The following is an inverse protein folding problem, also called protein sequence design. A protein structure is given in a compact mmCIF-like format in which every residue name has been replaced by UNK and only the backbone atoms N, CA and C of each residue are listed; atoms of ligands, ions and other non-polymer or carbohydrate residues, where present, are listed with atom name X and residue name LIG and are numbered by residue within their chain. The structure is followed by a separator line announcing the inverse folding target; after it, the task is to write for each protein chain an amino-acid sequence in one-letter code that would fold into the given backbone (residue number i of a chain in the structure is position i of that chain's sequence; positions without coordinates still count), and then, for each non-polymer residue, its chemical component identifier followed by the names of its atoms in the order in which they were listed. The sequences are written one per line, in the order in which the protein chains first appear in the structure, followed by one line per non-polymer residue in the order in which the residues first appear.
data_IF_086565418525
#
_entry.id   IF_086565418525
#
_cell.length_a   1.000
_cell.length_b   1.000
_cell.length_c   1.000
_cell.angle_alpha   90.00
_cell.angle_beta   90.00
_cell.angle_gamma   90.00
#
_symmetry.space_group_name_H-M   'P 1'
#
loop_
_entity.id
_entity.type
_entity.pdbx_description
1 polymer ?
#
# COMPACT_ATOMS: atom_id res chain seq x y z
N UNK A 1 6.98 28.97 5.51
CA UNK A 1 6.20 29.46 6.23
C UNK A 1 6.03 28.00 6.98
N UNK A 2 6.49 27.76 7.87
CA UNK A 2 6.61 26.69 8.88
C UNK A 2 5.57 25.93 9.80
N UNK A 3 4.67 25.43 9.77
CA UNK A 3 3.74 24.47 10.88
C UNK A 3 3.80 23.82 11.25
N UNK A 4 3.74 23.83 12.29
CA UNK A 4 4.02 22.50 13.17
C UNK A 4 2.81 22.03 14.25
N UNK A 5 2.33 20.75 13.85
CA UNK A 5 0.78 20.05 13.97
C UNK A 5 0.96 19.57 15.46
N UNK A 6 0.22 19.69 16.33
CA UNK A 6 0.02 18.92 17.66
C UNK A 6 -1.46 18.30 17.48
N UNK A 7 -1.38 16.84 17.57
CA UNK A 7 -2.75 16.07 17.27
C UNK A 7 -3.19 16.14 18.66
N UNK A 8 -4.48 16.49 19.06
CA UNK A 8 -5.06 16.53 20.60
C UNK A 8 -5.53 15.36 21.09
N UNK A 9 -5.90 14.68 20.18
CA UNK A 9 -6.91 12.88 20.10
C UNK A 9 -7.37 12.50 18.89
N UNK A 10 -6.81 10.91 18.46
CA UNK A 10 -7.31 10.16 17.95
C UNK A 10 -8.87 9.58 18.40
N UNK A 11 -9.87 9.71 17.14
CA UNK A 11 -10.94 8.95 17.59
C UNK A 11 -11.03 8.05 16.42
N UNK A 12 -11.79 6.83 17.00
CA UNK A 12 -11.87 5.43 15.88
C UNK A 12 -11.97 5.96 14.94
N UNK A 13 -11.83 5.80 13.38
CA UNK A 13 -12.67 5.34 12.29
C UNK A 13 -13.42 4.88 12.03
N UNK A 14 -14.46 4.89 11.60
CA UNK A 14 -15.64 3.76 11.70
C UNK A 14 -15.34 3.60 10.24
N UNK A 15 -15.53 1.74 9.95
CA UNK A 15 -15.18 1.08 9.11
C UNK A 15 -15.77 1.83 7.59
N UNK A 16 -14.68 1.79 7.26
CA UNK A 16 -14.74 1.94 5.81
C UNK A 16 -13.32 1.63 5.62
N UNK A 17 -12.94 0.98 4.25
CA UNK A 17 -11.90 0.19 3.78
C UNK A 17 -10.39 1.23 3.40
N UNK A 18 -11.13 2.18 4.12
CA UNK A 18 -9.52 3.43 3.94
C UNK A 18 -9.48 3.76 5.47
N UNK A 19 -8.62 3.85 6.25
CA UNK A 19 -8.16 4.28 7.65
C UNK A 19 -7.95 5.72 7.13
N UNK A 20 -9.08 6.62 7.35
CA UNK A 20 -9.33 8.01 7.75
C UNK A 20 -8.92 8.52 8.62
N UNK A 21 -7.64 9.24 9.17
CA UNK A 21 -7.07 9.82 10.03
C UNK A 21 -7.73 11.21 10.41
N UNK A 22 -9.24 10.70 10.36
CA UNK A 22 -10.20 12.16 10.55
C UNK A 22 -10.06 11.90 11.94
N UNK A 23 -9.98 13.62 12.44
CA UNK A 23 -10.34 14.10 13.66
C UNK A 23 -10.19 15.74 13.85
N UNK A 24 -10.84 16.21 14.41
CA UNK A 24 -10.88 17.56 14.50
C UNK A 24 -9.32 17.95 15.21
N UNK A 25 -8.33 18.81 14.46
CA UNK A 25 -7.18 19.50 14.95
C UNK A 25 -7.09 21.03 15.09
N UNK A 26 -5.90 20.43 16.65
CA UNK A 26 -5.51 22.21 17.13
C UNK A 26 -4.51 22.42 16.31
N UNK A 27 -4.49 23.73 15.30
CA UNK A 27 -3.17 23.89 14.36
C UNK A 27 -2.81 25.25 15.38
N UNK A 28 -1.41 25.08 15.96
CA UNK A 28 -0.67 25.97 16.53
C UNK A 28 0.91 26.36 15.09
N UNK A 29 0.81 27.58 14.99
CA UNK A 29 2.00 28.17 14.06
C UNK A 29 2.33 29.90 14.16
N UNK A 30 3.04 29.89 12.78
CA UNK A 30 3.43 31.43 13.43
C UNK A 30 2.94 31.59 11.46
N UNK A 31 2.54 33.24 11.71
CA UNK A 31 2.00 33.51 10.54
C UNK A 31 3.14 35.02 10.27
N UNK A 32 3.58 34.98 9.03
CA UNK A 32 4.88 36.65 9.45
C UNK A 32 5.06 36.95 11.24
N UNK A 33 5.37 35.81 11.46
CA UNK A 33 6.26 35.92 13.17
C UNK A 33 5.60 35.89 14.02
N UNK A 34 3.81 36.37 13.64
CA UNK A 34 2.89 36.41 14.96
C UNK A 34 2.40 35.19 15.17
N UNK A 35 2.09 34.96 16.31
CA UNK A 35 1.55 33.18 16.88
C UNK A 35 -0.07 33.34 15.90
N UNK A 36 -0.29 32.30 15.82
CA UNK A 36 -1.55 32.28 14.94
C UNK A 36 -2.22 30.23 15.61
N UNK A 37 -3.34 30.48 15.95
CA UNK A 37 -4.26 29.32 16.33
C UNK A 37 -5.18 28.87 15.51
N UNK A 38 -5.51 27.98 15.42
CA UNK A 38 -6.89 27.35 14.31
C UNK A 38 -7.52 26.04 14.87
N UNK A 39 -8.54 26.00 13.82
CA UNK A 39 -8.63 24.96 14.10
C UNK A 39 -8.74 24.32 12.72
N UNK A 40 -9.54 22.52 12.36
CA UNK A 40 -9.17 22.26 11.21
C UNK A 40 -9.33 20.80 11.22
N UNK A 41 -9.63 20.21 9.97
CA UNK A 41 -9.83 18.68 9.95
C UNK A 41 -8.63 18.49 8.62
N UNK A 42 -7.01 17.91 9.25
CA UNK A 42 -6.48 16.94 8.42
C UNK A 42 -7.09 16.11 7.95
N UNK A 43 -7.32 16.05 6.30
CA UNK A 43 -7.57 15.15 5.74
C UNK A 43 -6.32 14.37 5.61
N UNK A 44 -5.89 12.76 5.79
CA UNK A 44 -4.59 12.42 5.67
C UNK A 44 -5.38 10.72 5.35
N UNK A 45 -5.39 10.74 4.24
CA UNK A 45 -5.74 8.95 3.58
C UNK A 45 -4.44 8.27 3.90
N UNK A 46 -4.20 7.59 4.86
CA UNK A 46 -3.32 6.79 5.32
C UNK A 46 -4.49 5.70 4.32
N UNK A 47 -4.72 5.09 3.03
CA UNK A 47 -5.31 3.62 2.69
C UNK A 47 -3.94 2.38 3.45
N UNK A 48 -4.25 2.74 4.94
CA UNK A 48 -3.80 1.48 5.43
C UNK A 48 -4.67 -0.01 4.82
N UNK A 49 -3.89 -0.22 3.55
CA UNK A 49 -4.56 -1.63 3.19
C UNK A 49 -3.92 -2.26 3.47
N UNK A 50 -4.59 -3.22 4.21
CA UNK A 50 -4.44 -4.45 4.76
C UNK A 50 -3.16 -5.28 3.80
N UNK A 51 -2.27 -5.99 4.05
CA UNK A 51 -1.42 -6.90 3.39
C UNK A 51 -1.93 -8.14 2.70
N UNK A 52 -3.13 -8.18 3.11
CA UNK A 52 -3.90 -9.22 2.18
C UNK A 52 -4.81 -8.66 0.87
N UNK A 53 -5.18 -7.82 1.42
CA UNK A 53 -5.91 -6.40 0.22
C UNK A 53 -5.23 -5.87 -0.87
N UNK A 54 -3.39 -5.57 -0.40
CA UNK A 54 -2.89 -5.02 -1.19
C UNK A 54 -2.18 -6.18 -2.02
N UNK A 55 -2.31 -7.59 -1.85
CA UNK A 55 -1.91 -8.83 -2.22
C UNK A 55 -3.35 -9.23 -2.98
N UNK A 56 -3.77 -8.89 -2.69
CA UNK A 56 -5.52 -9.26 -3.82
C UNK A 56 -5.32 -8.09 -4.58
N UNK A 57 -5.07 -6.95 -4.61
CA UNK A 57 -5.43 -5.74 -5.53
C UNK A 57 -3.72 -5.95 -6.38
N UNK A 58 -2.74 -6.15 -6.15
CA UNK A 58 -1.79 -6.10 -6.82
C UNK A 58 -1.87 -8.16 -7.84
N UNK A 59 -2.52 -9.30 -6.88
CA UNK A 59 -2.66 -10.13 -8.33
C UNK A 59 -3.73 -9.65 -9.43
N UNK A 60 -5.12 -9.13 -9.00
CA UNK A 60 -6.44 -8.38 -9.78
C UNK A 60 -5.75 -7.40 -10.84
N UNK A 61 -5.06 -6.73 -10.74
CA UNK A 61 -3.72 -5.65 -11.05
C UNK A 61 -3.16 -6.53 -12.25
N UNK A 62 -2.42 -7.45 -12.40
CA UNK A 62 -1.75 -8.39 -12.81
C UNK A 62 -2.67 -8.98 -13.80
N UNK A 63 -3.66 -9.64 -13.35
CA UNK A 63 -4.43 -10.58 -14.40
C UNK A 63 -5.00 -9.29 -15.21
N UNK A 64 -5.41 -7.94 -14.89
CA UNK A 64 -6.18 -7.27 -16.17
C UNK A 64 -5.39 -6.46 -16.65
N UNK A 65 -3.68 -6.45 -16.95
CA UNK A 65 -3.06 -6.10 -17.57
C UNK A 65 -3.11 -6.40 -18.88
N UNK A 66 -2.89 -5.62 -20.01
CA UNK A 66 -3.01 -5.64 -21.31
C UNK A 66 -2.24 -6.62 -22.38
N UNK A 67 -2.59 -7.33 -23.00
CA UNK A 67 -1.38 -7.98 -23.55
C UNK A 67 0.37 -7.55 -24.11
N UNK A 68 -0.34 -6.09 -24.62
CA UNK A 68 1.18 -5.27 -24.48
C UNK A 68 1.77 -4.95 -23.34
N UNK A 69 1.81 -5.41 -22.10
CA UNK A 69 2.21 -4.99 -21.00
C UNK A 69 3.30 -6.06 -21.36
N UNK A 70 3.58 -7.20 -22.11
CA UNK A 70 4.12 -8.52 -21.90
C UNK A 70 4.94 -8.18 -22.93
N UNK A 71 6.43 -8.55 -22.90
CA UNK A 71 7.23 -9.46 -23.69
C UNK A 71 6.20 -11.23 -24.60
N UNK A 72 6.94 -11.20 -25.59
CA UNK A 72 6.27 -12.47 -26.02
C UNK A 72 7.18 -13.73 -25.44
N UNK A 73 7.74 -13.52 -23.97
CA UNK A 73 8.23 -14.59 -23.21
C UNK A 73 7.78 -14.61 -22.18
N UNK A 74 7.90 -15.82 -21.47
CA UNK A 74 6.52 -15.92 -20.04
C UNK A 74 7.70 -15.09 -19.04
N UNK A 75 6.71 -14.43 -18.14
CA UNK A 75 5.28 -14.36 -18.11
C UNK A 75 4.65 -13.55 -18.47
N UNK A 76 3.08 -14.26 -18.58
CA UNK A 76 2.00 -13.79 -19.26
C UNK A 76 0.69 -12.77 -17.71
N UNK A 77 0.27 -12.50 -18.63
CA UNK A 77 -0.99 -12.06 -17.37
C UNK A 77 -1.60 -13.08 -16.33
N UNK A 78 -1.70 -14.21 -16.65
CA UNK A 78 -2.27 -15.54 -15.85
C UNK A 78 -0.76 -15.58 -14.78
N UNK A 79 0.10 -15.84 -15.49
CA UNK A 79 0.92 -16.58 -15.24
C UNK A 79 1.61 -15.80 -14.01
N UNK A 80 1.93 -14.23 -14.65
CA UNK A 80 2.07 -13.04 -13.40
C UNK A 80 1.06 -13.44 -11.87
N UNK A 81 -0.43 -12.63 -12.61
CA UNK A 81 -1.20 -13.14 -11.67
C UNK A 81 -0.97 -14.65 -10.63
N UNK A 82 -1.18 -15.49 -11.53
CA UNK A 82 -0.62 -16.96 -10.51
C UNK A 82 0.47 -17.04 -9.58
N UNK A 83 1.25 -16.51 -9.96
CA UNK A 83 2.56 -16.11 -9.15
C UNK A 83 2.49 -15.14 -8.14
N UNK A 84 1.45 -14.17 -8.33
CA UNK A 84 0.84 -13.29 -6.92
C UNK A 84 -0.39 -14.07 -6.34
N UNK A 85 -1.18 -14.99 -6.63
CA UNK A 85 -1.76 -15.70 -5.99
C UNK A 85 -1.14 -16.52 -4.73
N UNK A 86 -0.04 -16.65 -5.28
CA UNK A 86 0.56 -17.69 -4.26
C UNK A 86 1.45 -16.97 -2.94
N UNK A 87 1.69 -15.70 -3.92
CA UNK A 87 1.63 -14.45 -2.09
C UNK A 87 0.46 -14.43 -1.47
N UNK A 88 -0.74 -14.04 -2.12
CA UNK A 88 -2.17 -14.14 -1.88
C UNK A 88 -2.06 -15.51 -0.62
N UNK A 89 -1.81 -16.35 -0.76
CA UNK A 89 -2.24 -17.99 0.16
C UNK A 89 -1.10 -17.71 1.18
N UNK A 90 0.07 -16.61 1.27
CA UNK A 90 0.88 -16.79 2.64
C UNK A 90 0.06 -15.69 3.77
N UNK A 91 -1.28 -14.67 3.05
CA UNK A 91 -1.59 -13.51 3.94
C UNK A 91 -3.08 -13.88 4.32
N UNK A 92 -3.34 -14.85 3.32
CA UNK A 92 -5.25 -15.19 3.32
C UNK A 92 -6.03 -16.56 3.62
N UNK A 93 -5.12 -17.33 5.16
CA UNK A 93 -5.98 -17.65 5.73
C UNK A 93 -6.15 -17.55 7.57
N UNK A 94 -4.49 -16.73 7.62
CA UNK A 94 -3.88 -16.66 9.44
C UNK A 94 -3.86 -15.04 9.18
N UNK A 95 -4.38 -14.10 9.47
CA UNK A 95 -3.69 -12.39 9.88
C UNK A 95 -2.80 -12.56 10.88
N UNK A 96 -2.26 -13.76 11.03
CA UNK A 96 -1.27 -14.16 12.36
C UNK A 96 -0.08 -14.61 11.44
N UNK A 97 0.49 -13.15 10.97
CA UNK A 97 2.04 -12.68 10.98
C UNK A 97 3.06 -14.15 11.20
N UNK A 98 3.04 -15.23 11.40
CA UNK A 98 4.31 -15.98 11.22
C UNK A 98 5.16 -16.08 10.19
N UNK A 99 4.32 -16.10 8.60
CA UNK A 99 5.00 -15.95 7.69
C UNK A 99 5.37 -15.08 7.29
N UNK A 100 5.26 -13.85 8.05
CA UNK A 100 5.85 -12.04 7.04
C UNK A 100 7.19 -12.59 6.48
N UNK A 101 8.06 -13.09 7.25
CA UNK A 101 9.52 -13.28 6.55
C UNK A 101 9.40 -13.86 5.69
N UNK A 102 9.09 -14.91 5.09
CA UNK A 102 8.32 -15.75 4.25
C UNK A 102 8.01 -15.20 3.15
N UNK A 103 6.70 -14.38 3.31
CA UNK A 103 6.17 -13.59 2.21
C UNK A 103 6.92 -12.51 2.01
N UNK A 104 7.70 -11.68 2.47
CA UNK A 104 8.55 -10.53 2.16
C UNK A 104 9.80 -11.17 1.02
N UNK A 105 10.37 -12.32 1.54
CA UNK A 105 11.33 -13.19 0.71
C UNK A 105 10.67 -13.89 -0.94
N UNK A 106 9.50 -14.24 -0.43
CA UNK A 106 9.08 -14.91 -1.67
C UNK A 106 8.70 -13.15 -2.97
N UNK A 107 7.55 -12.49 -2.14
CA UNK A 107 7.54 -11.43 -2.96
C UNK A 107 8.96 -10.39 -3.78
N UNK A 108 10.15 -10.47 -2.96
CA UNK A 108 11.56 -9.87 -3.31
C UNK A 108 11.91 -10.90 -4.62
N UNK A 109 12.36 -11.79 -4.35
CA UNK A 109 12.78 -12.72 -4.65
C UNK A 109 11.67 -13.71 -6.12
N UNK A 110 10.60 -13.28 -6.13
CA UNK A 110 9.74 -14.02 -6.75
C UNK A 110 8.42 -12.99 -7.54
N UNK A 111 8.00 -12.33 -7.00
CA UNK A 111 7.01 -11.53 -7.55
C UNK A 111 7.75 -10.23 -8.32
N UNK A 112 8.49 -9.00 -7.41
CA UNK A 112 9.00 -7.72 -7.90
C UNK A 112 10.24 -8.55 -8.95
N UNK A 113 11.13 -10.03 -9.52
CA UNK A 113 11.42 -9.79 -10.64
C UNK A 113 10.67 -10.05 -11.99
N UNK A 114 9.32 -10.53 -11.45
CA UNK A 114 8.34 -11.37 -12.39
C UNK A 114 7.79 -9.57 -13.10
N UNK A 115 7.42 -8.81 -12.31
CA UNK A 115 7.18 -7.73 -12.85
C UNK A 115 8.25 -6.72 -13.42
N UNK A 116 9.09 -7.10 -12.79
CA UNK A 116 10.18 -6.02 -13.62
C UNK A 116 10.27 -6.67 -15.32
N UNK A 117 10.10 -7.75 -15.35
CA UNK A 117 9.94 -8.29 -17.13
C UNK A 117 8.97 -7.24 -18.21
N UNK A 118 7.89 -6.59 -17.61
CA UNK A 118 7.17 -5.78 -18.53
C UNK A 118 7.74 -5.36 -18.88
N UNK A 119 7.39 -5.10 -20.29
CA UNK A 119 7.86 -3.92 -21.20
C UNK A 119 7.18 -2.82 -21.11
N UNK A 120 5.90 -2.17 -20.95
CA UNK A 120 4.93 -1.35 -20.62
C UNK A 120 5.48 -0.80 -19.37
N UNK A 121 6.18 0.52 -19.45
CA UNK A 121 6.70 0.91 -18.31
C UNK A 121 5.14 1.55 -17.18
N UNK A 122 4.19 2.35 -17.86
CA UNK A 122 3.11 2.59 -17.06
C UNK A 122 2.87 1.52 -16.68
N UNK A 123 2.41 0.28 -16.99
CA UNK A 123 1.52 -0.80 -16.15
C UNK A 123 2.95 -1.54 -15.16
N UNK A 124 3.91 -1.49 -15.71
CA UNK A 124 5.09 -2.02 -14.57
C UNK A 124 5.47 -0.92 -13.61
N UNK A 125 5.00 0.48 -13.81
CA UNK A 125 5.35 1.58 -12.29
C UNK A 125 4.56 1.14 -11.25
N UNK A 126 2.82 0.74 -12.27
CA UNK A 126 1.43 1.05 -11.40
C UNK A 126 1.93 -1.12 -10.64
N UNK A 127 2.15 -1.49 -11.28
CA UNK A 127 2.29 -3.08 -10.32
C UNK A 127 3.79 -2.63 -9.14
N UNK A 128 4.21 -2.00 -9.41
CA UNK A 128 5.67 -1.30 -8.55
C UNK A 128 5.38 -0.84 -7.69
N UNK A 129 3.86 0.34 -7.74
CA UNK A 129 3.55 0.86 -6.58
C UNK A 129 2.95 0.49 -5.89
N UNK A 130 1.54 -0.22 -5.96
CA UNK A 130 0.74 -1.75 -5.06
C UNK A 130 1.99 -2.76 -4.62
N UNK A 131 3.24 -2.99 -5.21
CA UNK A 131 4.08 -4.18 -4.36
C UNK A 131 4.68 -3.28 -3.70
N UNK A 132 5.24 -1.82 -3.50
CA UNK A 132 6.17 -1.07 -2.74
C UNK A 132 5.40 -0.87 -1.26
N UNK A 133 3.86 -0.42 -1.40
CA UNK A 133 3.03 -0.53 -0.72
C UNK A 133 2.31 -1.52 0.53
N UNK A 134 2.41 -2.83 -0.68
CA UNK A 134 2.24 -4.53 0.10
C UNK A 134 4.04 -4.62 0.80
N UNK A 135 5.24 -4.39 0.42
CA UNK A 135 6.22 -4.66 1.14
C UNK A 135 6.49 -3.54 2.27
N UNK A 136 5.68 -2.59 2.38
CA UNK A 136 5.84 -1.59 3.33
C UNK A 136 4.75 -2.01 4.40
N UNK A 137 4.09 -2.51 4.30
CA UNK A 137 2.88 -3.07 5.23
C UNK A 137 2.90 -4.42 6.45
N UNK A 138 3.91 -4.93 5.57
CA UNK A 138 4.84 -6.23 6.07
C UNK A 138 5.49 -5.64 6.88
N UNK A 139 6.14 -4.60 6.70
CA UNK A 139 7.08 -3.80 8.28
C UNK A 139 6.60 -3.15 9.18
N UNK A 140 5.08 -2.40 9.14
CA UNK A 140 4.64 -2.17 10.01
C UNK A 140 4.57 -2.98 11.47
N UNK A 141 4.51 -2.58 12.43
CA UNK A 141 4.10 -3.45 14.04
C UNK A 141 2.68 -3.16 13.84
N UNK A 142 2.19 -3.81 14.75
CA UNK A 142 0.85 -4.86 14.90
C UNK A 142 0.54 -4.28 16.17
N UNK A 143 -0.22 -3.39 16.49
CA UNK A 143 -0.77 -3.03 17.99
C UNK A 143 -2.28 -3.88 18.40
#
# INVERSE_FOLDING_TARGET
MQLTSKYSTKTSAIDLSIEYFEGPSHFVSTFRGQPVTGSGIPESTLALYHDWELASVLEISARNLPPESFNKTEPDAEQLAYIIAVLNEYVNPNPLHEKRAETALYAHFTVLPAIKTLVNIQDKMHLIEIYDDFQSSLALPFD
#
